data_IF_993162975860
#
_entry.id   IF_993162975860
#
_cell.length_a   1.000
_cell.length_b   1.000
_cell.length_c   1.000
_cell.angle_alpha   90.00
_cell.angle_beta   90.00
_cell.angle_gamma   90.00
#
_symmetry.space_group_name_H-M   'P 1'
#
loop_
_entity.id
_entity.type
_entity.pdbx_description
1 polymer ?
#
# COMPACT_ATOMS: atom_id res chain seq x y z
N UNK A 1 -21.51 5.50 -7.35
CA UNK A 1 -20.67 4.36 -6.76
C UNK A 1 -19.52 3.55 -7.40
N UNK A 2 -19.88 4.24 -8.84
CA UNK A 2 -19.22 3.05 -10.17
C UNK A 2 -18.18 3.71 -10.55
N UNK A 3 -17.59 5.23 -10.39
CA UNK A 3 -16.42 5.78 -10.66
C UNK A 3 -15.21 5.69 -10.23
N UNK A 4 -15.48 5.26 -9.22
CA UNK A 4 -13.41 4.92 -8.19
C UNK A 4 -13.20 3.85 -8.61
N UNK A 5 -14.87 2.72 -8.80
CA UNK A 5 -13.52 1.04 -9.03
C UNK A 5 -12.84 1.42 -10.82
N UNK A 6 -13.70 2.32 -11.75
CA UNK A 6 -13.02 2.61 -13.14
C UNK A 6 -11.93 3.44 -13.06
N UNK A 7 -11.48 4.42 -11.98
CA UNK A 7 -10.05 4.94 -12.21
C UNK A 7 -9.34 4.77 -10.95
N UNK A 8 -9.36 3.70 -10.31
CA UNK A 8 -8.40 2.33 -9.95
C UNK A 8 -7.81 1.66 -10.60
N UNK A 9 -8.67 1.23 -11.65
CA UNK A 9 -8.17 0.17 -13.17
C UNK A 9 -7.66 1.15 -14.23
N UNK A 10 -8.02 2.49 -14.27
CA UNK A 10 -7.20 3.02 -15.00
C UNK A 10 -5.88 4.29 -14.89
N UNK A 11 -5.35 4.36 -13.46
CA UNK A 11 -4.39 5.22 -13.76
C UNK A 11 -3.28 4.83 -12.45
N UNK A 12 -3.88 4.05 -11.28
CA UNK A 12 -2.49 2.78 -10.57
C UNK A 12 -1.85 2.11 -11.16
N UNK A 13 -2.42 0.87 -12.22
CA UNK A 13 -1.72 -0.54 -12.51
C UNK A 13 -1.44 0.17 -14.00
N UNK A 14 -1.38 1.01 -15.09
CA UNK A 14 -1.31 1.13 -16.20
C UNK A 14 0.22 2.04 -16.60
N UNK A 15 0.68 2.63 -15.90
CA UNK A 15 1.68 4.38 -16.29
C UNK A 15 2.59 3.99 -15.40
N UNK A 16 2.95 3.43 -14.12
CA UNK A 16 3.91 3.81 -13.29
C UNK A 16 5.00 2.52 -13.46
N UNK A 17 6.13 3.10 -14.07
CA UNK A 17 7.58 2.15 -14.24
C UNK A 17 7.81 1.21 -12.29
N UNK A 18 6.90 1.62 -11.72
CA UNK A 18 7.24 1.26 -10.43
C UNK A 18 6.08 0.26 -9.89
N UNK A 19 6.19 -1.18 -9.96
CA UNK A 19 4.66 -1.97 -10.07
C UNK A 19 4.10 -2.09 -8.74
N UNK A 20 2.60 -1.70 -8.83
CA UNK A 20 2.21 -2.06 -7.69
C UNK A 20 2.21 -3.48 -6.54
N UNK A 21 3.15 -4.62 -7.43
CA UNK A 21 2.76 -5.60 -7.02
C UNK A 21 4.11 -5.84 -6.23
N UNK A 22 4.99 -4.36 -6.70
CA UNK A 22 6.14 -4.57 -5.22
C UNK A 22 5.76 -4.00 -4.55
N UNK A 23 5.24 -3.00 -4.36
CA UNK A 23 4.51 -2.37 -3.14
C UNK A 23 3.71 -3.04 -2.29
N UNK A 24 3.28 -3.88 -2.82
CA UNK A 24 1.91 -4.91 -2.03
C UNK A 24 2.69 -6.16 -1.03
N UNK A 25 4.00 -6.41 -2.36
CA UNK A 25 4.65 -7.52 -1.33
C UNK A 25 5.15 -6.74 0.01
N UNK A 26 6.20 -5.47 -0.24
CA UNK A 26 6.97 -5.32 0.21
C UNK A 26 6.39 -4.79 1.71
N UNK A 27 5.05 -4.78 1.37
CA UNK A 27 4.12 -3.98 2.71
C UNK A 27 3.91 -5.82 2.72
N UNK A 28 3.38 -6.65 2.57
CA UNK A 28 3.20 -8.44 3.21
C UNK A 28 4.51 -8.29 3.76
N UNK A 29 5.53 -8.07 3.79
CA UNK A 29 6.84 -8.24 4.34
C UNK A 29 7.22 -7.58 5.26
N UNK A 30 6.83 -6.82 5.57
CA UNK A 30 6.62 -5.39 6.14
C UNK A 30 5.45 -6.03 7.90
N UNK A 31 4.52 -6.60 7.20
CA UNK A 31 3.68 -7.00 8.20
C UNK A 31 3.69 -8.36 8.42
N UNK A 32 3.97 -9.15 7.81
CA UNK A 32 4.41 -10.21 8.28
C UNK A 32 5.76 -11.24 7.71
N UNK A 33 6.63 -10.33 8.32
CA UNK A 33 8.58 -10.81 8.49
C UNK A 33 8.92 -12.20 8.29
N UNK A 34 7.96 -13.02 8.97
CA UNK A 34 8.27 -14.57 9.65
C UNK A 34 7.55 -15.16 8.47
N UNK A 35 7.04 -14.81 7.54
CA UNK A 35 6.49 -15.62 5.93
C UNK A 35 7.32 -15.06 4.87
N UNK A 36 8.18 -15.50 4.53
CA UNK A 36 9.10 -15.34 3.06
C UNK A 36 8.41 -15.41 1.72
N UNK A 37 7.43 -14.61 1.58
CA UNK A 37 6.44 -14.32 0.76
C UNK A 37 7.45 -13.98 -0.82
N UNK A 38 7.86 -14.99 -1.69
CA UNK A 38 8.50 -14.78 -2.57
C UNK A 38 7.84 -14.40 -3.69
N UNK A 39 6.79 -15.21 -3.72
CA UNK A 39 5.65 -15.25 -5.24
C UNK A 39 4.09 -15.37 -4.57
N UNK A 40 3.48 -15.05 -5.59
CA UNK A 40 1.96 -15.36 -5.70
C UNK A 40 1.65 -16.68 -6.15
N UNK A 41 2.09 -17.31 -5.98
CA UNK A 41 2.25 -19.07 -6.82
C UNK A 41 2.53 -20.31 -6.42
N UNK A 42 3.78 -20.35 -6.31
CA UNK A 42 3.89 -21.89 -5.71
C UNK A 42 4.56 -21.98 -3.85
N UNK A 43 4.19 -20.96 -3.63
CA UNK A 43 4.25 -20.57 -1.91
C UNK A 43 2.93 -20.62 -1.34
N UNK A 44 2.16 -21.15 -1.88
CA UNK A 44 0.62 -20.69 -1.65
C UNK A 44 0.23 -22.59 -2.01
N UNK A 45 0.69 -23.70 -2.37
CA UNK A 45 -0.01 -24.84 -3.04
C UNK A 45 0.06 -25.85 -1.88
N UNK A 46 -0.68 -26.11 -0.82
CA UNK A 46 -2.08 -27.62 -1.70
C UNK A 46 -2.70 -27.94 -0.30
N UNK A 47 -3.98 -28.59 -0.31
CA UNK A 47 -4.51 -29.08 0.13
C UNK A 47 -5.70 -28.80 0.55
N UNK A 48 -6.79 -29.17 1.00
CA UNK A 48 -8.13 -29.39 1.96
C UNK A 48 -8.09 -28.24 3.43
N UNK A 49 -6.95 -28.70 3.41
CA UNK A 49 -6.25 -27.56 5.19
C UNK A 49 -5.69 -26.23 4.10
N UNK A 50 -5.47 -25.81 2.88
CA UNK A 50 -5.25 -24.45 2.57
C UNK A 50 -6.96 -23.82 2.23
N UNK A 51 -7.76 -24.42 1.52
CA UNK A 51 -8.94 -23.66 1.41
C UNK A 51 -9.96 -23.23 2.64
N UNK A 52 -9.64 -24.16 3.95
CA UNK A 52 -10.06 -23.92 4.99
C UNK A 52 -8.98 -22.80 5.98
N UNK A 53 -7.85 -23.09 6.22
CA UNK A 53 -7.29 -21.90 5.99
C UNK A 53 -7.48 -19.99 5.32
N UNK A 54 -7.76 -20.49 4.29
CA UNK A 54 -8.62 -19.12 3.50
C UNK A 54 -9.44 -19.04 3.25
N UNK A 55 -10.52 -19.28 3.98
CA UNK A 55 -12.06 -19.49 4.72
C UNK A 55 -11.50 -18.64 5.79
N UNK A 56 -10.85 -18.92 7.04
CA UNK A 56 -10.92 -19.17 7.67
C UNK A 56 -10.19 -17.28 8.10
N UNK A 57 -9.39 -17.00 7.13
CA UNK A 57 -8.42 -15.98 7.08
C UNK A 57 -9.29 -14.97 6.69
N UNK A 58 -10.16 -15.10 5.67
CA UNK A 58 -11.01 -14.24 4.98
C UNK A 58 -12.41 -13.50 5.70
N UNK A 59 -12.66 -14.79 6.44
CA UNK A 59 -14.03 -14.56 7.83
C UNK A 59 -13.11 -13.51 8.58
N UNK A 60 -11.74 -13.80 9.20
CA UNK A 60 -11.05 -13.12 9.99
C UNK A 60 -11.35 -11.97 9.56
N UNK A 61 -10.84 -11.32 8.18
CA UNK A 61 -10.58 -10.27 7.86
C UNK A 61 -12.07 -9.32 7.48
N UNK A 62 -13.10 -9.91 7.09
CA UNK A 62 -14.37 -9.63 7.13
C UNK A 62 -14.53 -9.11 8.57
N UNK A 63 -14.54 -9.98 9.38
CA UNK A 63 -15.07 -9.71 10.57
C UNK A 63 -14.42 -8.33 11.26
N UNK A 64 -13.04 -8.50 12.02
CA UNK A 64 -12.13 -7.36 11.93
C UNK A 64 -12.03 -6.38 11.71
N UNK A 65 -11.84 -6.09 10.09
CA UNK A 65 -11.28 -4.83 9.09
C UNK A 65 -12.28 -4.83 8.04
N UNK A 66 -13.70 -5.59 8.05
CA UNK A 66 -14.82 -5.16 7.25
C UNK A 66 -14.82 -5.24 5.12
N UNK A 67 -13.36 -6.29 5.48
CA UNK A 67 -12.93 -7.06 4.04
C UNK A 67 -13.73 -7.48 3.28
N UNK A 68 -14.44 -7.27 2.37
CA UNK A 68 -15.72 -8.15 1.44
C UNK A 68 -15.09 -9.34 1.24
N UNK A 69 -16.12 -10.03 1.10
CA UNK A 69 -15.70 -11.88 0.56
C UNK A 69 -15.92 -11.81 -1.00
N UNK A 70 -15.42 -10.57 -1.74
CA UNK A 70 -15.56 -10.54 -3.63
C UNK A 70 -14.75 -12.03 -4.07
N UNK A 71 -13.98 -12.83 -3.26
CA UNK A 71 -13.52 -13.92 -4.20
C UNK A 71 -13.93 -14.72 -3.15
N UNK A 72 -14.10 -16.15 -3.31
CA UNK A 72 -14.38 -17.61 -2.99
C UNK A 72 -13.33 -18.03 -2.22
N UNK A 73 -13.02 -18.46 -1.26
CA UNK A 73 -12.20 -18.60 -0.55
C UNK A 73 -11.29 -19.71 -1.05
N UNK A 74 -11.77 -21.01 -1.87
CA UNK A 74 -11.61 -22.25 -2.88
C UNK A 74 -10.70 -21.49 -4.10
N UNK A 75 -11.24 -20.51 -4.21
CA UNK A 75 -10.73 -19.49 -5.91
C UNK A 75 -9.58 -18.93 -5.44
N UNK A 76 -9.16 -18.63 -3.86
CA UNK A 76 -8.32 -17.34 -3.44
C UNK A 76 -7.13 -18.90 -3.04
N UNK A 77 -7.22 -19.67 -2.97
CA UNK A 77 -6.39 -21.13 -2.60
C UNK A 77 -5.76 -21.78 -3.69
N UNK A 78 -6.50 -21.55 -5.03
CA UNK A 78 -6.24 -22.24 -5.84
C UNK A 78 -5.03 -21.45 -6.87
N UNK A 79 -4.44 -23.03 -7.03
CA UNK A 79 -3.54 -22.42 -8.36
C UNK A 79 -3.14 -22.21 -9.49
N UNK A 80 -4.86 -21.90 -9.62
CA UNK A 80 -5.43 -20.94 -11.40
C UNK A 80 -5.90 -19.86 -10.99
N UNK A 81 -5.57 -18.78 -9.72
CA UNK A 81 -5.89 -17.77 -8.77
C UNK A 81 -5.11 -16.96 -9.83
N UNK A 82 -5.58 -15.99 -10.37
CA UNK A 82 -5.13 -15.08 -11.60
C UNK A 82 -4.82 -13.85 -10.72
N UNK A 83 -4.09 -12.87 -10.95
CA UNK A 83 -3.17 -11.84 -10.59
C UNK A 83 -4.14 -10.43 -10.15
N UNK A 84 -4.80 -10.61 -10.96
CA UNK A 84 -6.01 -9.49 -10.91
C UNK A 84 -6.91 -9.60 -10.09
N UNK A 85 -7.10 -10.86 -9.59
CA UNK A 85 -8.36 -11.36 -8.77
C UNK A 85 -8.04 -11.45 -7.12
N UNK A 86 -6.81 -11.71 -7.03
CA UNK A 86 -5.40 -11.65 -5.82
C UNK A 86 -5.27 -10.18 -5.36
N UNK A 87 -5.08 -9.34 -6.37
CA UNK A 87 -4.47 -7.78 -6.19
C UNK A 87 -5.74 -7.27 -5.81
N UNK A 88 -7.42 -7.59 -6.78
CA UNK A 88 -8.51 -6.64 -6.54
C UNK A 88 -8.73 -7.56 -4.65
N UNK A 89 -8.58 -8.42 -4.16
CA UNK A 89 -8.84 -8.87 -2.93
C UNK A 89 -8.18 -7.98 -1.91
N UNK A 90 -7.00 -7.84 -1.75
CA UNK A 90 -5.95 -7.23 -1.49
C UNK A 90 -6.23 -6.15 -1.33
N UNK A 91 -6.59 -4.90 -2.51
CA UNK A 91 -6.64 -3.55 -2.88
C UNK A 91 -7.83 -3.09 -1.30
N UNK A 92 -8.50 -4.71 -1.22
CA UNK A 92 -9.27 -4.13 0.47
C UNK A 92 -9.09 -3.26 1.75
N UNK A 93 -7.44 -4.30 1.67
CA UNK A 93 -6.53 -3.91 2.96
C UNK A 93 -5.82 -2.61 2.82
N UNK A 94 -6.15 -2.00 1.82
CA UNK A 94 -5.43 -0.70 1.55
C UNK A 94 -6.02 0.49 1.22
N UNK A 95 -7.44 0.25 1.52
CA UNK A 95 -8.65 1.44 1.24
C UNK A 95 -8.11 2.39 2.69
N UNK A 96 -8.77 3.49 2.50
CA UNK A 96 -8.71 4.74 3.50
C UNK A 96 -9.64 3.97 4.70
N UNK A 97 -8.41 4.22 5.74
CA UNK A 97 -9.05 3.87 7.45
C UNK A 97 -8.96 2.19 7.34
N UNK A 98 -8.13 1.56 6.54
CA UNK A 98 -8.06 0.33 6.55
C UNK A 98 -6.64 -0.08 7.38
N UNK A 99 -6.05 -1.48 7.98
CA UNK A 99 -4.73 -1.54 7.96
C UNK A 99 -3.60 -1.64 7.30
N UNK A 100 -3.81 -1.36 5.41
CA UNK A 100 -2.51 -1.19 5.46
C UNK A 100 -2.55 0.31 4.95
N UNK A 101 -3.66 0.71 4.74
CA UNK A 101 -3.17 2.27 4.92
C UNK A 101 -2.77 3.28 6.29
N UNK A 102 -2.99 2.38 7.57
CA UNK A 102 -2.65 2.50 9.19
C UNK A 102 -1.10 2.36 8.82
N UNK A 103 -0.87 1.38 8.53
CA UNK A 103 0.37 0.56 8.27
C UNK A 103 1.58 1.61 7.08
N UNK A 104 0.76 1.88 5.98
CA UNK A 104 1.25 2.62 5.44
C UNK A 104 2.03 4.29 6.25
N UNK A 105 0.63 4.80 6.86
CA UNK A 105 1.45 5.86 7.61
C UNK A 105 1.73 5.79 8.61
N UNK A 106 2.06 4.67 9.65
CA UNK A 106 3.16 4.25 10.13
C UNK A 106 4.37 4.12 9.57
N UNK A 107 4.82 3.70 8.66
CA UNK A 107 5.69 3.08 7.66
C UNK A 107 6.49 4.81 7.65
N UNK A 108 5.47 5.95 6.93
CA UNK A 108 6.12 7.17 6.52
C UNK A 108 6.37 7.90 7.92
N UNK A 109 5.90 7.91 8.59
CA UNK A 109 5.82 8.89 9.88
C UNK A 109 6.91 8.55 10.58
N UNK A 110 7.42 6.97 10.53
CA UNK A 110 9.12 6.36 11.23
C UNK A 110 10.11 7.44 10.17
N UNK A 111 9.79 7.66 8.88
CA UNK A 111 11.06 8.35 8.33
C UNK A 111 11.19 9.52 8.36
N UNK A 112 10.14 10.37 9.08
CA UNK A 112 10.20 11.65 9.37
C UNK A 112 10.34 11.80 10.89
N UNK A 113 10.96 13.46 10.75
CA UNK A 113 11.31 13.91 11.77
C UNK A 113 10.12 14.29 12.41
N UNK A 114 10.41 14.03 13.84
CA UNK A 114 9.27 13.95 15.24
C UNK A 114 8.32 15.01 14.95
N UNK A 115 8.80 16.00 14.36
CA UNK A 115 7.82 17.84 14.04
C UNK A 115 7.01 17.34 12.64
N UNK A 116 7.22 16.40 12.53
CA UNK A 116 6.10 15.96 11.16
C UNK A 116 5.51 14.87 11.87
N UNK A 117 3.81 15.17 11.46
CA UNK A 117 3.34 14.16 11.49
C UNK A 117 1.95 14.05 10.22
N UNK A 118 1.94 12.61 9.68
CA UNK A 118 1.08 12.43 8.67
C UNK A 118 0.10 11.91 9.06
N UNK A 119 -1.34 12.58 8.92
CA UNK A 119 -2.67 11.61 9.02
C UNK A 119 -3.06 11.34 8.19
N UNK A 120 -3.10 11.24 6.82
CA UNK A 120 -3.89 11.12 5.86
C UNK A 120 -2.88 11.08 4.16
N UNK A 121 -3.16 10.73 3.59
CA UNK A 121 -2.35 10.93 2.18
C UNK A 121 -3.01 12.12 0.92
N UNK A 122 -3.63 13.14 1.94
CA UNK A 122 -3.85 14.87 1.28
C UNK A 122 -3.20 15.99 1.38
N UNK A 123 -3.82 16.43 2.50
CA UNK A 123 -3.11 17.96 2.38
C UNK A 123 -1.41 18.24 3.05
N UNK A 124 -1.40 17.10 3.72
CA UNK A 124 0.20 17.54 4.53
C UNK A 124 1.34 16.66 3.46
N UNK A 125 0.68 16.39 2.07
CA UNK A 125 1.83 15.76 1.37
C UNK A 125 2.10 17.24 0.18
N UNK A 126 1.26 18.03 0.33
CA UNK A 126 1.08 19.20 -0.94
C UNK A 126 1.84 20.14 -1.01
N UNK A 127 3.06 20.47 0.43
CA UNK A 127 3.89 21.19 0.29
C UNK A 127 5.48 20.52 -0.32
N UNK A 128 5.41 19.66 -0.55
CA UNK A 128 6.71 18.40 -0.91
C UNK A 128 7.42 17.85 0.20
N UNK A 129 7.47 18.54 1.41
CA UNK A 129 8.40 17.79 2.27
C UNK A 129 8.07 16.45 2.38
N UNK A 130 7.13 16.00 2.60
CA UNK A 130 6.79 15.13 3.16
C UNK A 130 7.64 14.09 2.40
N UNK A 131 7.61 14.33 0.62
CA UNK A 131 8.19 13.68 0.23
C UNK A 131 9.65 13.62 -0.17
N UNK A 132 10.47 14.61 -0.14
CA UNK A 132 11.39 15.18 0.08
C UNK A 132 11.86 14.18 1.12
N UNK A 133 11.70 14.04 2.13
CA UNK A 133 11.81 14.06 3.40
C UNK A 133 12.53 11.99 3.45
N UNK A 134 10.76 11.53 2.86
CA UNK A 134 11.24 10.21 2.37
C UNK A 134 12.35 9.68 1.47
N UNK A 135 12.55 10.42 0.33
CA UNK A 135 13.40 10.71 -0.67
C UNK A 135 14.94 10.54 0.42
N UNK A 136 15.27 11.39 0.96
CA UNK A 136 16.29 11.46 2.18
C UNK A 136 16.47 10.23 2.94
N UNK A 137 15.39 9.86 3.84
CA UNK A 137 15.45 8.66 4.49
C UNK A 137 15.84 7.79 3.31
N UNK A 138 15.90 7.32 2.81
CA UNK A 138 15.86 6.01 1.36
C UNK A 138 17.42 6.56 1.08
N UNK A 139 17.80 7.54 1.12
CA UNK A 139 19.79 7.74 0.91
C UNK A 139 19.77 8.21 -0.23
N UNK A 140 18.35 9.14 -0.82
CA UNK A 140 18.66 9.40 -2.02
C UNK A 140 18.56 11.28 -1.91
N UNK A 141 19.67 11.87 -2.91
CA UNK A 141 20.40 13.33 -2.96
C UNK A 141 18.35 14.27 -3.09
N UNK A 142 18.63 15.26 -2.22
CA UNK A 142 17.56 16.37 -2.01
C UNK A 142 18.30 17.80 -1.85
N UNK A 143 18.79 18.31 -3.06
CA UNK A 143 19.78 19.56 -3.02
C UNK A 143 18.40 20.51 -2.74
N UNK A 144 18.96 21.25 -1.62
CA UNK A 144 18.36 22.45 -1.02
C UNK A 144 16.92 21.91 -0.21
N UNK A 145 17.25 20.59 0.91
CA UNK A 145 16.19 20.42 1.64
C UNK A 145 16.05 21.14 2.53
N UNK A 146 16.83 21.85 3.29
CA UNK A 146 16.77 22.98 4.12
C UNK A 146 16.25 24.21 3.41
N UNK A 147 15.94 24.41 3.08
CA UNK A 147 15.66 25.76 1.77
C UNK A 147 13.45 25.52 1.72
N UNK A 148 13.35 24.13 1.87
CA UNK A 148 12.01 23.80 2.13
C UNK A 148 10.75 24.92 2.68
N UNK A 149 9.75 25.25 2.25
CA UNK A 149 9.25 26.08 3.04
C UNK A 149 7.74 25.27 3.14
N UNK A 150 6.99 25.35 4.21
CA UNK A 150 5.69 24.28 4.01
C UNK A 150 4.71 25.68 3.94
N UNK A 151 4.71 27.21 3.34
CA UNK A 151 4.08 28.15 3.56
C UNK A 151 3.41 27.68 2.19
N UNK A 152 1.88 28.19 1.64
CA UNK A 152 1.65 27.71 0.40
C UNK A 152 1.72 29.17 -0.40
N UNK A 153 2.08 30.38 -0.08
CA UNK A 153 2.87 31.63 -0.27
C UNK A 153 4.18 31.10 -1.13
N UNK A 154 4.87 30.29 -0.63
CA UNK A 154 6.34 29.87 -1.01
C UNK A 154 6.56 28.57 -2.07
N UNK A 155 5.60 28.18 -1.46
CA UNK A 155 5.76 26.50 -2.98
C UNK A 155 6.40 26.78 -3.93
N UNK A 156 6.42 27.55 -4.70
CA UNK A 156 7.05 27.76 -5.89
C UNK A 156 8.61 27.68 -5.94
N UNK A 157 8.72 28.58 -4.61
CA UNK A 157 10.63 28.82 -4.39
C UNK A 157 10.91 26.81 -3.91
N UNK A 158 10.37 25.76 -3.52
CA UNK A 158 10.34 24.79 -3.65
C UNK A 158 10.85 24.12 -4.84
N UNK A 159 10.43 24.80 -6.30
CA UNK A 159 10.29 24.35 -7.28
C UNK A 159 12.13 24.31 -8.03
N UNK A 160 13.00 24.94 -7.48
CA UNK A 160 14.29 25.92 -7.73
C UNK A 160 15.58 24.70 -6.55
N UNK A 161 14.89 23.97 -6.58
CA UNK A 161 15.86 22.97 -5.35
C UNK A 161 16.96 22.58 -6.19
#
# INVERSE_FOLDING_TARGET
>A
MGLIWSLIVRYQIGRSKFPPKKLMLAWLQAVIPERRVGNFTTDWNSGILLVANCRRAMEIARREFGIPMVLEPEYLASPFLDELSGMTYLSYFMKEDSPGFHATLRWVNSKLPQTSSVRNFTKEWNDGKVLCSLVRSLGGPVPGYDKLSSEPSQWEANLNL
#
